data_IF_763713264046
#
_entry.id   IF_763713264046
#
_cell.length_a   1.000
_cell.length_b   1.000
_cell.length_c   1.000
_cell.angle_alpha   90.00
_cell.angle_beta   90.00
_cell.angle_gamma   90.00
#
_symmetry.space_group_name_H-M   'P 1'
#
loop_
_entity.id
_entity.type
_entity.pdbx_description
1 polymer ?
#
# COMPACT_ATOMS: atom_id res chain seq x y z
N UNK A 1 -10.53 13.30 -4.29
CA UNK A 1 -10.48 11.73 -4.59
C UNK A 1 -8.76 11.49 -5.03
N UNK A 2 -8.64 12.41 -6.10
CA UNK A 2 -7.70 12.03 -6.53
C UNK A 2 -5.93 12.40 -6.02
N UNK A 3 -6.30 13.45 -4.90
CA UNK A 3 -4.95 14.19 -4.37
C UNK A 3 -4.87 13.34 -3.10
N UNK A 4 -5.34 12.59 -2.67
CA UNK A 4 -5.97 11.94 -1.19
C UNK A 4 -5.16 10.22 -2.09
N UNK A 5 -5.00 9.52 -3.27
CA UNK A 5 -4.75 8.90 -3.53
C UNK A 5 -3.07 8.95 -3.71
N UNK A 6 -3.11 10.31 -4.05
CA UNK A 6 -1.42 10.12 -4.65
C UNK A 6 -0.70 9.99 -3.23
N UNK A 7 -1.24 11.27 -2.41
CA UNK A 7 -0.92 11.28 -1.16
C UNK A 7 -0.29 9.65 -0.22
N UNK A 8 -1.67 8.99 -0.45
CA UNK A 8 -1.58 7.32 0.41
C UNK A 8 -0.22 7.05 -0.52
N UNK A 9 -0.31 6.57 -1.24
CA UNK A 9 0.54 6.04 -2.90
C UNK A 9 1.97 6.72 -2.24
N UNK A 10 2.32 7.68 -2.47
CA UNK A 10 3.41 8.85 -1.87
C UNK A 10 3.83 8.26 -0.84
N UNK A 11 2.99 8.10 0.24
CA UNK A 11 3.53 7.62 1.82
C UNK A 11 4.03 6.53 2.20
N UNK A 12 3.22 5.25 1.06
CA UNK A 12 3.75 4.17 0.42
C UNK A 12 4.93 3.89 0.27
N UNK A 13 5.31 4.63 -0.53
CA UNK A 13 6.48 4.31 -1.22
C UNK A 13 7.88 5.22 -0.22
N UNK A 14 7.71 6.25 0.29
CA UNK A 14 8.20 6.85 1.25
C UNK A 14 8.24 6.08 2.60
N UNK A 15 7.63 5.27 3.00
CA UNK A 15 7.55 4.39 4.21
C UNK A 15 8.43 3.21 3.51
N UNK A 16 8.31 2.58 2.12
CA UNK A 16 8.62 1.77 1.80
C UNK A 16 10.10 1.93 1.46
N UNK A 17 10.63 3.02 0.87
CA UNK A 17 12.05 3.48 1.14
C UNK A 17 13.12 3.34 2.57
N UNK A 18 12.08 4.24 3.56
CA UNK A 18 12.36 3.98 4.66
C UNK A 18 12.65 2.32 5.30
N UNK A 19 12.15 1.76 5.02
CA UNK A 19 12.63 0.29 5.43
C UNK A 19 13.79 -0.23 5.19
N UNK A 20 14.73 0.40 4.22
CA UNK A 20 16.09 0.04 3.94
C UNK A 20 17.21 0.94 4.55
N UNK A 21 16.27 1.81 5.87
CA UNK A 21 17.66 2.37 6.84
C UNK A 21 18.77 1.60 7.16
N UNK A 22 17.90 0.49 7.79
CA UNK A 22 19.02 -0.60 8.80
C UNK A 22 19.89 -1.04 7.55
N UNK A 23 20.38 -1.24 6.46
CA UNK A 23 21.08 -1.37 5.26
C UNK A 23 21.98 -0.63 5.28
N UNK A 24 21.82 0.83 5.09
CA UNK A 24 22.45 1.77 5.05
C UNK A 24 23.63 1.87 6.75
N UNK A 25 23.24 1.08 7.76
CA UNK A 25 24.22 1.48 9.03
C UNK A 25 23.16 2.20 9.82
N UNK A 26 21.74 2.64 9.37
CA UNK A 26 21.19 3.34 9.89
C UNK A 26 20.26 2.70 11.24
N UNK A 27 20.38 2.76 12.32
CA UNK A 27 19.45 1.71 12.90
C UNK A 27 20.42 0.38 13.35
N UNK A 28 22.00 0.54 12.96
CA UNK A 28 22.32 -0.65 12.84
C UNK A 28 23.09 -1.21 14.63
N UNK A 29 22.77 -0.27 15.63
CA UNK A 29 23.27 -0.89 16.88
C UNK A 29 23.03 -1.61 17.28
N UNK A 30 23.61 -2.64 18.28
CA UNK A 30 22.79 -3.50 19.22
C UNK A 30 21.72 -3.19 20.22
N UNK A 31 21.10 -2.40 19.53
CA UNK A 31 19.77 -1.86 20.56
C UNK A 31 18.72 -3.10 19.98
N UNK A 32 17.80 -3.10 21.31
CA UNK A 32 16.53 -3.66 20.96
C UNK A 32 15.73 -3.01 21.63
N UNK A 33 14.52 -3.36 20.84
CA UNK A 33 13.35 -2.66 21.97
C UNK A 33 12.28 -3.71 21.66
N UNK A 34 12.13 -3.69 23.25
CA UNK A 34 11.65 -5.11 23.82
C UNK A 34 12.54 -6.53 23.62
N UNK A 35 12.01 -7.48 23.04
CA UNK A 35 12.66 -8.35 22.61
C UNK A 35 12.96 -8.76 21.03
N UNK A 36 13.17 -7.70 20.88
CA UNK A 36 13.55 -7.57 18.56
C UNK A 36 14.53 -6.28 18.98
N UNK A 37 15.25 -7.04 18.01
CA UNK A 37 16.33 -6.21 17.49
C UNK A 37 16.36 -4.73 16.92
N UNK A 38 16.63 -3.85 17.37
CA UNK A 38 15.58 -2.08 16.96
C UNK A 38 15.35 -2.16 15.42
N UNK A 39 16.38 -2.63 14.45
CA UNK A 39 16.02 -3.06 13.00
C UNK A 39 15.01 -3.67 12.69
N UNK A 40 14.96 -4.69 13.20
CA UNK A 40 13.88 -5.64 12.93
C UNK A 40 12.36 -5.08 13.58
N UNK A 41 12.21 -4.73 14.20
CA UNK A 41 11.03 -3.99 15.15
C UNK A 41 11.21 -2.29 13.95
N UNK A 42 11.80 -1.92 13.47
CA UNK A 42 11.55 -0.46 12.86
C UNK A 42 11.27 -0.99 11.60
N UNK A 43 11.49 -2.21 10.50
CA UNK A 43 11.02 -2.70 9.41
C UNK A 43 9.80 -3.34 9.47
N UNK A 44 9.73 -3.85 11.01
CA UNK A 44 7.84 -4.34 11.21
C UNK A 44 7.19 -3.48 11.08
N UNK A 45 7.21 -2.74 11.95
CA UNK A 45 6.42 -1.49 12.01
C UNK A 45 6.10 -0.57 10.70
N UNK A 46 7.25 -0.29 9.68
CA UNK A 46 6.96 0.66 8.65
C UNK A 46 6.01 -0.62 7.92
N UNK A 47 6.10 -1.87 7.95
CA UNK A 47 5.65 -2.97 6.67
C UNK A 47 3.82 -2.44 7.39
N UNK A 48 4.12 -2.77 8.61
CA UNK A 48 2.40 -2.67 9.52
C UNK A 48 1.57 -1.18 9.09
N UNK A 49 2.67 -0.14 8.66
CA UNK A 49 2.19 0.73 8.31
C UNK A 49 1.84 0.67 6.60
N UNK A 50 2.34 0.29 5.75
CA UNK A 50 2.56 0.08 4.40
C UNK A 50 0.80 -0.91 4.57
N UNK A 51 0.95 -1.80 5.07
CA UNK A 51 -0.07 -2.55 4.91
C UNK A 51 -1.60 -2.33 5.20
N UNK A 52 -1.43 -1.00 6.31
CA UNK A 52 -2.78 -0.46 6.76
C UNK A 52 -3.15 0.46 5.55
N UNK A 53 -2.31 1.29 5.13
CA UNK A 53 -2.26 2.41 3.76
C UNK A 53 -2.84 1.22 2.67
N UNK A 54 -2.46 0.10 2.31
CA UNK A 54 -2.55 -0.85 1.14
C UNK A 54 -4.55 -1.15 1.63
N UNK A 55 -4.70 -1.69 2.27
CA UNK A 55 -6.15 -1.37 2.44
C UNK A 55 -6.88 -0.40 2.61
N UNK A 56 -6.49 0.80 3.04
CA UNK A 56 -7.18 1.92 3.08
C UNK A 56 -7.49 2.42 1.19
N UNK A 57 -6.48 1.92 0.58
CA UNK A 57 -5.96 2.39 -1.04
C UNK A 57 -7.24 1.71 -1.33
N UNK A 58 -7.10 -0.04 -0.98
CA UNK A 58 -7.83 -1.22 -2.08
C UNK A 58 -9.73 -1.14 -1.47
N UNK A 59 -10.41 -0.66 -0.28
CA UNK A 59 -11.51 -0.32 -0.14
C UNK A 59 -11.69 0.79 -0.70
N UNK A 60 -11.19 1.51 -0.31
CA UNK A 60 -11.59 2.95 -0.81
C UNK A 60 -11.75 3.47 -2.59
N UNK A 61 -10.39 3.17 -3.20
CA UNK A 61 -10.26 3.22 -4.88
C UNK A 61 -10.36 2.02 -5.23
N UNK A 62 -9.80 1.10 -5.14
CA UNK A 62 -9.29 -0.05 -6.19
C UNK A 62 -10.91 -0.65 -6.36
N UNK A 63 -11.37 -1.48 -4.74
CA UNK A 63 -13.23 -1.45 -5.28
C UNK A 63 -14.11 -0.74 -5.87
N UNK A 64 -14.05 0.45 -5.41
CA UNK A 64 -15.53 0.69 -6.28
C UNK A 64 -14.99 0.78 -7.81
N UNK A 65 -13.21 0.92 -8.07
CA UNK A 65 -13.06 1.15 -9.67
C UNK A 65 -13.32 -0.52 -10.22
N UNK A 66 -12.76 -1.32 -9.70
CA UNK A 66 -13.06 -2.72 -10.37
C UNK A 66 -14.66 -2.96 -10.38
N UNK A 67 -15.70 -2.63 -9.79
CA UNK A 67 -16.95 -2.59 -9.74
C UNK A 67 -17.39 -2.10 -10.57
N UNK A 68 -16.77 -0.65 -11.17
CA UNK A 68 -17.33 0.18 -12.32
C UNK A 68 -16.96 0.03 -13.68
N UNK A 69 -15.76 -0.93 -13.61
CA UNK A 69 -15.13 -1.61 -14.79
C UNK A 69 -15.80 -3.12 -14.64
N UNK A 70 -15.75 -3.62 -14.08
CA UNK A 70 -16.80 -4.73 -14.46
C UNK A 70 -17.95 -4.54 -15.37
N UNK A 71 -18.92 -3.36 -14.51
CA UNK A 71 -19.64 -3.08 -15.05
C UNK A 71 -19.40 -2.65 -16.57
N UNK A 72 -18.70 -1.68 -16.99
CA UNK A 72 -18.65 -1.33 -18.41
C UNK A 72 -18.22 -2.32 -19.16
N UNK A 73 -17.66 -3.86 -18.83
CA UNK A 73 -17.02 -4.82 -19.60
C UNK A 73 -18.25 -5.56 -20.06
N UNK A 74 -19.08 -5.43 -19.02
CA UNK A 74 -21.06 -6.47 -18.77
C UNK A 74 -21.62 -5.55 -20.03
N UNK A 75 -21.66 -4.22 -20.14
CA UNK A 75 -22.92 -3.75 -21.17
C UNK A 75 -22.01 -3.55 -22.49
N UNK A 76 -20.35 -3.81 -22.71
CA UNK A 76 -19.62 -3.83 -23.50
C UNK A 76 -20.09 -5.13 -24.71
N UNK A 77 -20.61 -5.96 -23.67
CA UNK A 77 -20.68 -7.98 -23.98
C UNK A 77 -22.39 -7.34 -24.38
N UNK A 78 -22.96 -7.42 -23.72
CA UNK A 78 -24.25 -6.75 -24.03
C UNK A 78 -25.01 -6.23 -25.22
N UNK A 79 -23.64 -5.11 -25.05
CA UNK A 79 -24.14 -3.86 -26.86
C UNK A 79 -23.71 -4.65 -28.15
N UNK A 80 -22.50 -5.83 -27.71
CA UNK A 80 -22.23 -6.78 -29.02
C UNK A 80 -23.06 -7.88 -28.93
N UNK A 81 -24.00 -8.31 -28.80
CA UNK A 81 -25.06 -9.38 -28.61
C UNK A 81 -26.29 -9.13 -29.50
N UNK A 82 -26.83 -7.81 -29.46
CA UNK A 82 -27.61 -7.76 -30.27
C UNK A 82 -27.46 -6.88 -31.67
N UNK A 83 -27.01 -8.03 -32.22
CA UNK A 83 -27.01 -7.12 -34.31
C UNK A 83 -26.57 -8.73 -34.86
#
# INVERSE_FOLDING_TARGET
MRKLHALLIGLFFVCYALTFLPNFGIFNNLDFVGFLPQSLAWVLLLNAINTVIIFIVYFKFFKPFSERASKEFENLEEGEGVK
#
